data_IF_281356447871
#
_entry.id   IF_281356447871
#
_cell.length_a   1.000
_cell.length_b   1.000
_cell.length_c   1.000
_cell.angle_alpha   90.00
_cell.angle_beta   90.00
_cell.angle_gamma   90.00
#
_symmetry.space_group_name_H-M   'P 1'
#
loop_
_entity.id
_entity.type
_entity.pdbx_description
1 polymer ?
#
# COMPACT_ATOMS: atom_id res chain seq x y z
N UNK A 1 -5.12 11.68 6.03
CA UNK A 1 -3.73 11.27 5.26
C UNK A 1 -4.05 10.06 5.02
N UNK A 2 -2.92 8.89 5.32
CA UNK A 2 -2.28 8.01 5.38
C UNK A 2 -3.80 6.97 6.01
N UNK A 3 -3.93 7.86 7.14
CA UNK A 3 -4.93 6.83 8.37
C UNK A 3 -5.95 6.30 7.91
N UNK A 4 -6.71 7.22 6.71
CA UNK A 4 -8.11 6.74 6.20
C UNK A 4 -8.20 4.99 5.61
N UNK A 5 -6.62 4.84 5.21
CA UNK A 5 -6.26 3.78 4.48
C UNK A 5 -5.88 3.11 6.02
N UNK A 6 -5.60 3.60 6.36
CA UNK A 6 -5.55 1.54 7.64
C UNK A 6 -6.58 2.22 8.49
N UNK A 7 -7.64 2.68 8.40
CA UNK A 7 -8.83 2.61 9.31
C UNK A 7 -9.51 2.00 8.67
N UNK A 8 -9.70 1.62 6.99
CA UNK A 8 -10.54 1.21 5.96
C UNK A 8 -10.38 -0.24 5.82
N UNK A 9 -8.87 -0.72 5.99
CA UNK A 9 -8.29 -1.40 6.06
C UNK A 9 -7.18 -2.20 6.75
N UNK A 10 -7.76 -2.90 8.03
CA UNK A 10 -7.20 -2.66 9.27
C UNK A 10 -6.06 -4.30 8.96
N UNK A 11 -6.67 -5.00 8.06
CA UNK A 11 -5.74 -6.31 7.99
C UNK A 11 -4.93 -6.43 6.58
N UNK A 12 -4.09 -5.23 6.20
CA UNK A 12 -3.37 -4.99 5.16
C UNK A 12 -2.01 -5.50 5.92
N UNK A 13 -1.77 -7.11 4.96
CA UNK A 13 -0.16 -7.42 4.92
C UNK A 13 0.85 -7.14 3.26
N UNK A 14 1.61 -7.70 3.63
CA UNK A 14 2.59 -7.15 2.36
C UNK A 14 2.54 -8.82 1.64
N UNK A 15 2.48 -8.96 0.19
CA UNK A 15 2.01 -10.06 -0.32
C UNK A 15 3.52 -11.10 -0.27
N UNK A 16 4.52 -9.52 -0.50
CA UNK A 16 6.03 -10.23 -0.69
C UNK A 16 6.70 -9.81 0.86
N UNK A 17 7.93 -10.55 1.18
CA UNK A 17 8.59 -10.31 2.15
C UNK A 17 9.32 -8.70 2.14
N UNK A 18 9.59 -8.15 3.19
CA UNK A 18 9.91 -6.57 2.83
C UNK A 18 11.70 -6.05 2.12
N UNK A 19 11.83 -7.46 2.25
CA UNK A 19 13.25 -7.35 1.25
C UNK A 19 13.28 -7.75 0.26
N UNK A 20 12.20 -8.01 -0.62
CA UNK A 20 11.87 -8.35 -2.26
C UNK A 20 11.17 -7.08 -2.46
N UNK A 21 11.20 -5.98 -1.30
CA UNK A 21 10.22 -4.63 -2.47
C UNK A 21 11.15 -3.40 -3.46
N UNK A 22 10.51 -3.61 -4.41
CA UNK A 22 11.70 -2.87 -5.50
C UNK A 22 12.09 -1.30 -4.32
N UNK A 23 12.98 -0.93 -4.39
CA UNK A 23 13.03 0.74 -4.53
C UNK A 23 12.73 1.67 -5.64
N UNK A 24 12.80 2.38 -5.93
CA UNK A 24 12.25 3.09 -6.86
C UNK A 24 13.66 3.93 -7.12
N UNK A 25 14.74 4.00 -7.88
CA UNK A 25 15.77 4.26 -7.99
C UNK A 25 15.38 5.65 -8.66
N UNK A 26 15.54 6.82 -7.55
CA UNK A 26 15.17 8.67 -7.78
C UNK A 26 16.40 8.94 -6.62
N UNK A 27 16.91 10.24 -6.93
CA UNK A 27 18.11 11.07 -6.70
C UNK A 27 17.30 11.74 -5.50
N UNK A 28 15.89 12.14 -5.61
CA UNK A 28 15.61 13.04 -4.61
C UNK A 28 14.33 12.75 -4.16
N UNK A 29 14.03 11.74 -4.41
CA UNK A 29 12.29 11.35 -3.96
C UNK A 29 13.02 9.60 -3.43
N UNK A 30 12.53 9.02 -1.91
CA UNK A 30 12.98 7.80 -1.70
C UNK A 30 11.56 7.18 -1.88
N UNK A 31 10.82 6.22 -2.50
CA UNK A 31 9.69 5.58 -2.54
C UNK A 31 10.36 3.91 -3.17
N UNK A 32 8.73 3.01 -2.66
CA UNK A 32 9.21 2.20 -3.28
C UNK A 32 8.33 2.59 -4.46
N UNK A 33 8.80 1.30 -5.83
CA UNK A 33 8.19 1.73 -6.97
C UNK A 33 6.51 0.78 -6.92
N UNK A 34 7.13 -0.53 -5.84
CA UNK A 34 5.41 -1.47 -6.23
C UNK A 34 5.15 -1.54 -4.60
N UNK A 35 4.27 -1.76 -4.29
CA UNK A 35 3.93 -2.19 -2.69
C UNK A 35 2.76 -2.84 -2.97
N UNK A 36 3.15 -4.41 -3.15
CA UNK A 36 2.02 -5.22 -3.47
C UNK A 36 1.49 -5.82 -1.62
N UNK A 37 0.12 -5.86 -1.62
CA UNK A 37 -0.32 -6.15 -0.15
C UNK A 37 -1.42 -7.12 -0.78
N UNK A 38 -1.60 -7.77 0.27
CA UNK A 38 -3.28 -8.73 0.68
C UNK A 38 -3.68 -8.08 1.46
N UNK A 39 -5.05 -7.79 1.04
CA UNK A 39 -6.19 -7.52 2.02
C UNK A 39 -7.53 -8.27 1.94
N UNK A 40 -8.24 -8.24 2.91
CA UNK A 40 -9.86 -8.54 2.65
C UNK A 40 -10.54 -7.77 2.26
N UNK A 41 -11.36 -8.19 0.22
CA UNK A 41 -11.62 -7.03 -0.35
C UNK A 41 -12.82 -6.54 0.86
N UNK A 42 -12.99 -5.47 1.41
CA UNK A 42 -13.99 -4.37 1.82
C UNK A 42 -15.02 -3.35 0.71
N UNK A 43 -15.77 -3.26 0.79
CA UNK A 43 -16.43 -2.16 -0.48
C UNK A 43 -15.70 -0.72 -0.03
N UNK A 44 -15.25 0.21 -1.29
CA UNK A 44 -14.89 0.77 -1.32
C UNK A 44 -15.56 2.08 -0.83
N UNK A 45 -14.91 2.44 0.28
CA UNK A 45 -16.15 3.65 0.53
C UNK A 45 -15.61 5.22 -0.28
N UNK A 46 -14.83 4.80 -1.04
CA UNK A 46 -14.46 6.40 -1.71
C UNK A 46 -14.22 5.89 -3.03
N UNK A 47 -14.67 5.44 -3.45
CA UNK A 47 -14.11 4.98 -5.65
C UNK A 47 -15.65 5.26 -6.29
N UNK A 48 -16.95 5.95 -5.14
CA UNK A 48 -18.13 6.92 -6.34
C UNK A 48 -18.18 7.90 -6.11
N UNK A 49 -17.06 8.64 -6.54
CA UNK A 49 -17.12 9.89 -7.43
C UNK A 49 -16.59 10.19 -8.99
#
# INVERSE_FOLDING_TARGET
GIEVLLDRLPDIDLDIPESRLTRRPSPWLRGLTDLPVHFTPTPALGGQK
#
